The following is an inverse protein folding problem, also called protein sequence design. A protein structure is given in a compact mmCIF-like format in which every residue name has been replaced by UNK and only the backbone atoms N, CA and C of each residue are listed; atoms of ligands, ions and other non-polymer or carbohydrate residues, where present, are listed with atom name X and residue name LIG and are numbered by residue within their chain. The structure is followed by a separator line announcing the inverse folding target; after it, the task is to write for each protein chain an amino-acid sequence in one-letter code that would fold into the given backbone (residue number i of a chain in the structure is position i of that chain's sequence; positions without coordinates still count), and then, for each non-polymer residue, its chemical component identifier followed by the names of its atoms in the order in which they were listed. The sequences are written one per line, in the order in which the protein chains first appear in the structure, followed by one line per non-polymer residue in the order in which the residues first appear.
data_IF_347398325974
#
_entry.id   IF_347398325974
#
_cell.length_a   1.000
_cell.length_b   1.000
_cell.length_c   1.000
_cell.angle_alpha   90.00
_cell.angle_beta   90.00
_cell.angle_gamma   90.00
#
_symmetry.space_group_name_H-M   'P 1'
#
loop_
_entity.id
_entity.type
_entity.pdbx_description
1 polymer ?
#
# COMPACT_ATOMS: atom_id res chain seq x y z
N UNK A 1 -20.46 -3.58 4.74
CA UNK A 1 -20.02 -2.57 4.22
C UNK A 1 -18.98 -1.88 4.63
N UNK A 2 -17.79 -1.54 3.92
CA UNK A 2 -16.56 -1.17 4.13
C UNK A 2 -17.10 0.15 5.12
N UNK A 3 -16.16 0.37 5.97
CA UNK A 3 -15.96 1.66 6.83
C UNK A 3 -14.68 2.14 6.61
N UNK A 4 -14.26 3.26 7.00
CA UNK A 4 -12.59 4.17 7.14
C UNK A 4 -13.07 4.80 8.20
N UNK A 5 -11.89 4.26 9.24
CA UNK A 5 -11.70 5.29 9.94
C UNK A 5 -10.75 6.15 9.80
N UNK A 6 -10.99 7.94 10.11
CA UNK A 6 -10.22 8.33 9.99
C UNK A 6 -9.41 9.10 10.86
N UNK A 7 -8.15 9.87 10.73
CA UNK A 7 -7.27 10.08 11.30
C UNK A 7 -6.47 11.14 11.09
N UNK A 8 -5.65 11.76 12.14
CA UNK A 8 -5.44 13.17 12.18
C UNK A 8 -3.91 12.99 11.64
N UNK A 9 -2.96 14.15 11.35
CA UNK A 9 -1.60 14.13 10.45
C UNK A 9 -0.97 13.32 11.22
N UNK A 10 -1.01 12.84 12.57
CA UNK A 10 -0.31 11.85 13.06
C UNK A 10 -0.08 10.45 13.33
N UNK A 11 -1.77 10.27 12.50
CA UNK A 11 -1.83 8.91 12.15
C UNK A 11 -2.61 8.38 13.59
N UNK A 12 -3.37 8.91 14.28
CA UNK A 12 -3.75 8.90 15.32
C UNK A 12 -5.60 8.75 14.94
N UNK A 13 -6.26 8.01 15.38
CA UNK A 13 -7.98 7.73 15.08
C UNK A 13 -8.68 9.18 15.34
N UNK A 14 -9.17 9.83 14.50
CA UNK A 14 -10.22 10.99 15.54
C UNK A 14 -11.68 10.73 15.46
N UNK A 15 -11.98 9.35 15.58
CA UNK A 15 -13.79 8.97 15.31
C UNK A 15 -14.21 9.06 14.59
N UNK A 16 -14.01 10.13 13.40
CA UNK A 16 -14.92 9.99 11.66
C UNK A 16 -14.70 9.00 11.40
N UNK A 17 -15.91 8.51 11.13
CA UNK A 17 -15.73 6.78 10.24
C UNK A 17 -16.60 7.21 8.53
N UNK A 18 -16.05 7.37 7.92
CA UNK A 18 -16.82 7.21 6.16
C UNK A 18 -16.97 5.70 5.87
N UNK A 19 -18.10 5.73 5.48
CA UNK A 19 -18.48 4.73 4.45
C UNK A 19 -17.77 5.04 2.76
N UNK A 20 -17.86 3.46 2.92
CA UNK A 20 -17.20 3.33 0.71
C UNK A 20 -18.17 3.78 -0.29
N UNK A 21 -19.40 3.86 0.54
CA UNK A 21 -20.24 4.63 -0.67
C UNK A 21 -20.20 6.48 -0.38
N UNK A 22 -19.71 6.90 0.59
CA UNK A 22 -19.81 8.22 0.80
C UNK A 22 -18.40 8.64 0.53
N UNK A 23 -17.56 7.84 0.76
CA UNK A 23 -16.24 8.50 0.32
C UNK A 23 -16.18 8.88 -1.58
N UNK A 24 -15.58 9.85 -1.69
CA UNK A 24 -15.47 10.56 -2.96
C UNK A 24 -14.17 11.05 -2.97
N UNK A 25 -13.29 10.10 -2.79
CA UNK A 25 -11.51 11.17 -2.73
C UNK A 25 -11.69 12.00 -1.45
N UNK A 26 -10.43 12.98 -1.96
CA UNK A 26 -10.46 14.22 -0.84
C UNK A 26 -11.31 14.84 -0.56
N UNK A 27 -12.07 14.77 -1.54
CA UNK A 27 -13.10 15.99 -1.22
C UNK A 27 -14.36 15.75 0.01
N UNK A 28 -14.12 14.30 0.20
CA UNK A 28 -15.08 14.00 0.95
C UNK A 28 -14.34 13.95 2.60
N UNK A 29 -13.45 14.21 2.86
CA UNK A 29 -12.22 14.06 3.83
C UNK A 29 -12.76 15.18 4.61
N UNK A 30 -13.16 15.56 5.84
CA UNK A 30 -12.88 17.01 6.60
C UNK A 30 -11.71 17.56 6.96
N UNK A 31 -11.80 18.72 6.93
CA UNK A 31 -10.42 19.49 6.92
C UNK A 31 -9.76 18.83 8.44
N UNK A 32 -8.56 19.13 8.62
CA UNK A 32 -7.97 18.24 9.63
C UNK A 32 -7.74 16.64 9.76
N UNK A 33 -8.52 16.00 8.39
CA UNK A 33 -8.39 14.99 9.15
C UNK A 33 -7.84 13.82 7.34
N UNK A 34 -7.44 12.77 7.73
CA UNK A 34 -7.21 12.28 6.48
C UNK A 34 -7.08 10.38 6.50
N UNK A 35 -7.41 9.75 5.27
CA UNK A 35 -7.42 8.42 5.09
C UNK A 35 -6.05 8.09 5.58
N UNK A 36 -6.64 6.93 6.10
CA UNK A 36 -4.55 6.11 6.61
C UNK A 36 -4.96 4.92 5.67
N UNK A 37 -3.56 5.24 4.88
CA UNK A 37 -3.29 3.70 3.65
C UNK A 37 -2.13 3.22 4.12
N UNK A 38 -2.50 1.99 4.22
CA UNK A 38 -0.64 0.90 4.09
C UNK A 38 -0.40 0.52 3.21
N UNK A 39 0.94 0.58 2.70
CA UNK A 39 1.53 -0.39 1.80
C UNK A 39 2.65 -1.02 2.15
N UNK A 40 3.06 -2.19 1.68
CA UNK A 40 3.93 -3.22 2.11
C UNK A 40 4.75 -3.30 0.75
N UNK A 41 6.19 -3.61 1.09
CA UNK A 41 7.58 -3.73 0.39
C UNK A 41 7.99 -4.59 0.56
N UNK A 42 7.81 -5.60 -0.42
CA UNK A 42 8.36 -6.68 -0.58
C UNK A 42 9.80 -7.17 -0.90
N UNK A 43 10.40 -7.55 -0.08
CA UNK A 43 12.13 -7.30 -0.32
C UNK A 43 12.69 -8.56 -0.81
N UNK A 44 12.76 -9.77 -1.93
CA UNK A 44 13.64 -10.66 -2.31
C UNK A 44 15.11 -10.43 -1.60
N UNK A 45 15.64 -12.24 -1.68
CA UNK A 45 17.10 -12.09 -1.63
C UNK A 45 18.08 -11.13 -2.51
N UNK A 46 17.97 -11.11 -3.46
CA UNK A 46 18.68 -10.26 -4.53
C UNK A 46 18.08 -8.71 -4.37
N UNK A 47 17.78 -7.92 -3.10
CA UNK A 47 17.61 -6.55 -3.07
C UNK A 47 16.84 -6.30 -4.61
N UNK A 48 15.60 -6.77 -4.98
CA UNK A 48 14.95 -6.57 -5.88
C UNK A 48 13.28 -5.84 -4.80
N UNK A 49 12.70 -5.52 -5.48
CA UNK A 49 11.61 -4.96 -4.85
C UNK A 49 10.27 -5.49 -5.96
N UNK A 50 9.22 -6.06 -5.25
CA UNK A 50 7.38 -6.63 -5.84
C UNK A 50 6.48 -5.54 -6.07
N UNK A 51 6.41 -5.22 -7.08
CA UNK A 51 5.79 -4.44 -7.49
C UNK A 51 4.13 -5.14 -8.00
N UNK A 52 3.33 -4.44 -7.99
CA UNK A 52 2.05 -4.42 -8.91
C UNK A 52 1.53 -3.51 -9.77
N UNK A 53 1.10 -4.00 -10.91
CA UNK A 53 0.80 -3.23 -11.94
C UNK A 53 -0.70 -3.00 -11.56
N UNK A 54 -1.55 -1.83 -11.50
CA UNK A 54 -2.92 -1.84 -11.40
C UNK A 54 -3.51 -2.11 -12.84
N UNK A 55 -4.49 -3.00 -12.16
CA UNK A 55 -5.50 -3.14 -13.59
C UNK A 55 -5.54 -2.09 -14.20
N UNK A 56 -5.63 -2.45 -15.27
CA UNK A 56 -6.64 -1.51 -16.76
C UNK A 56 -7.67 -0.91 -16.32
N UNK A 57 -8.18 -1.66 -15.77
CA UNK A 57 -9.78 -1.46 -15.15
C UNK A 57 -10.69 -0.50 -14.43
N UNK A 58 -9.55 -0.42 -13.64
CA UNK A 58 -9.36 0.88 -12.72
C UNK A 58 -9.34 2.02 -13.24
N UNK A 59 -10.69 2.81 -12.47
CA UNK A 59 -11.06 4.33 -12.60
C UNK A 59 -9.71 4.78 -12.20
N UNK A 60 -8.90 4.82 -11.05
CA UNK A 60 -8.14 5.57 -10.82
C UNK A 60 -6.41 4.94 -11.45
N UNK A 61 -5.34 6.07 -11.81
CA UNK A 61 -4.37 5.68 -12.21
C UNK A 61 -4.29 4.06 -12.60
N UNK A 62 -4.84 3.43 -13.39
CA UNK A 62 -4.90 2.48 -14.83
C UNK A 62 -3.41 2.11 -15.17
N UNK A 63 -3.04 0.99 -15.42
CA UNK A 63 -1.64 0.66 -15.73
C UNK A 63 -0.56 0.87 -14.63
N UNK A 64 -0.60 1.97 -13.90
CA UNK A 64 0.68 1.78 -12.94
C UNK A 64 1.27 0.84 -12.11
N UNK A 65 2.53 0.77 -11.86
CA UNK A 65 2.90 0.45 -10.98
C UNK A 65 3.01 0.97 -9.75
N UNK A 66 3.00 0.04 -8.26
CA UNK A 66 2.54 0.00 -7.30
C UNK A 66 3.09 -0.60 -6.14
N UNK A 67 2.93 -0.11 -5.18
CA UNK A 67 3.12 -1.49 -4.33
C UNK A 67 2.24 -2.09 -3.73
N UNK A 68 2.05 -3.23 -3.11
CA UNK A 68 0.86 -4.30 -2.33
C UNK A 68 -0.10 -3.13 -1.38
N UNK A 69 -0.83 -3.00 -1.15
CA UNK A 69 -1.66 -2.10 0.41
C UNK A 69 -3.23 -2.08 -0.38
N UNK A 70 -3.67 -1.03 0.92
CA UNK A 70 -5.04 -0.35 0.87
C UNK A 70 -5.67 0.43 2.10
N UNK A 71 -6.39 1.01 2.17
CA UNK A 71 -6.98 1.54 3.01
C UNK A 71 -7.27 0.73 4.31
N UNK A 72 -7.06 1.47 5.61
CA UNK A 72 -7.46 0.65 6.44
C UNK A 72 -8.86 0.81 6.98
N UNK A 73 -9.19 -0.57 7.08
CA UNK A 73 -10.59 -0.37 7.74
C UNK A 73 -11.41 0.26 9.16
N UNK A 74 -11.79 0.64 9.11
CA UNK A 74 -12.82 1.04 10.68
C UNK A 74 -12.42 -0.38 11.54
N UNK A 75 -12.53 0.12 12.54
CA UNK A 75 -11.51 -1.14 13.96
C UNK A 75 -10.46 -2.09 13.46
N UNK A 76 -9.67 -1.65 12.07
CA UNK A 76 -8.10 -2.23 12.16
C UNK A 76 -7.14 -1.52 12.54
N UNK A 77 -6.10 -2.50 12.71
CA UNK A 77 -4.61 -1.41 12.83
C UNK A 77 -3.94 -1.60 11.47
N UNK A 78 -3.30 -1.15 11.77
CA UNK A 78 -2.05 -1.21 10.46
C UNK A 78 -1.41 -2.28 9.92
N UNK A 79 -0.66 -2.95 10.56
CA UNK A 79 -0.62 -4.35 10.68
C UNK A 79 -1.76 -5.76 10.11
N UNK A 80 -2.69 -5.27 10.88
CA UNK A 80 -4.47 -6.10 10.23
C UNK A 80 -4.04 -5.69 8.93
N UNK A 81 -4.37 -4.81 8.41
CA UNK A 81 -4.48 -4.20 6.57
C UNK A 81 -3.07 -4.69 5.94
N UNK A 82 -2.34 -4.44 6.42
CA UNK A 82 -0.67 -5.13 5.92
C UNK A 82 -1.20 -6.28 5.19
N UNK A 83 -1.41 -7.66 6.60
CA UNK A 83 -1.93 -8.48 6.17
C UNK A 83 -2.87 -8.64 5.58
N UNK A 84 -4.05 -8.33 5.33
CA UNK A 84 -5.17 -8.45 5.08
C UNK A 84 -5.09 -8.17 3.14
N UNK A 85 -4.42 -7.17 2.81
CA UNK A 85 -4.65 -6.49 1.71
C UNK A 85 -3.59 -7.01 0.84
N UNK A 86 -2.39 -7.70 1.64
CA UNK A 86 -1.50 -8.76 0.55
C UNK A 86 -1.80 -9.99 0.27
N UNK A 87 -2.86 -10.43 1.01
CA UNK A 87 -3.43 -11.79 0.92
C UNK A 87 -4.47 -11.59 -0.13
N UNK A 88 -5.43 -10.50 0.26
CA UNK A 88 -6.58 -9.76 -1.03
C UNK A 88 -6.23 -10.25 -1.70
N UNK A 89 -4.66 -9.17 -1.96
CA UNK A 89 -4.21 -8.83 -3.73
C UNK A 89 -3.34 -9.49 -4.26
N UNK A 90 -2.42 -10.13 -3.98
CA UNK A 90 -1.38 -11.46 -4.07
C UNK A 90 -1.59 -12.89 -3.75
N UNK A 91 -2.37 -13.05 -2.88
CA UNK A 91 -2.50 -14.29 -2.11
C UNK A 91 -1.68 -15.18 -1.12
N UNK A 92 -0.36 -13.91 -0.62
CA UNK A 92 0.42 -14.06 0.17
C UNK A 92 0.50 -13.78 1.58
N UNK A 93 0.58 -14.69 2.36
CA UNK A 93 0.00 -14.63 4.16
C UNK A 93 1.66 -14.09 4.40
N UNK A 94 1.11 -12.97 5.32
CA UNK A 94 2.16 -12.76 6.01
C UNK A 94 1.94 -12.69 6.96
N UNK A 95 3.07 -12.62 8.49
CA UNK A 95 2.78 -12.65 9.47
C UNK A 95 3.34 -11.43 10.20
N UNK A 96 3.01 -10.71 11.12
CA UNK A 96 2.76 -9.37 11.60
C UNK A 96 4.11 -9.38 12.31
N UNK A 97 5.15 -10.32 12.79
CA UNK A 97 6.37 -10.37 13.50
C UNK A 97 7.12 -9.85 11.96
N UNK A 98 7.10 -10.45 10.85
CA UNK A 98 8.16 -10.28 9.66
C UNK A 98 8.17 -8.63 9.48
N UNK A 99 6.92 -8.00 9.40
CA UNK A 99 6.69 -6.60 9.20
C UNK A 99 7.53 -5.68 10.20
N UNK A 100 7.76 -4.30 9.42
CA UNK A 100 8.87 -3.48 9.97
C UNK A 100 8.55 -2.33 9.40
N UNK A 101 8.36 -1.29 10.22
CA UNK A 101 7.81 0.01 9.65
C UNK A 101 9.00 0.85 8.72
N UNK A 102 8.79 1.37 7.63
CA UNK A 102 9.62 1.66 7.06
C UNK A 102 9.93 3.35 7.37
N UNK A 103 8.45 4.08 6.89
CA UNK A 103 8.46 5.53 7.50
C UNK A 103 7.06 5.69 7.35
N UNK A 104 6.41 6.85 7.39
CA UNK A 104 4.96 7.51 7.25
C UNK A 104 5.37 9.18 6.55
N UNK A 105 4.37 9.19 5.47
CA UNK A 105 4.43 10.89 5.11
C UNK A 105 2.90 10.75 4.87
N UNK A 106 2.88 11.92 4.27
CA UNK A 106 1.34 12.43 4.36
C UNK A 106 1.21 12.67 2.96
N UNK A 107 0.35 12.80 2.00
CA UNK A 107 -0.50 13.98 1.16
C UNK A 107 -1.63 14.62 1.43
N UNK A 108 -2.26 15.48 0.60
CA UNK A 108 -2.81 16.31 1.15
C UNK A 108 -4.37 15.52 1.70
N UNK A 109 -4.52 14.50 1.47
CA UNK A 109 -6.08 13.95 2.61
C UNK A 109 -5.39 12.85 2.85
N UNK A 110 -4.24 11.92 2.64
CA UNK A 110 -3.89 10.64 3.04
C UNK A 110 -2.49 10.76 3.90
N UNK A 111 -2.50 10.14 4.82
CA UNK A 111 -1.62 9.86 5.35
C UNK A 111 -1.27 8.10 5.76
N UNK A 112 0.32 7.81 4.64
CA UNK A 112 0.49 6.28 4.20
C UNK A 112 1.80 6.07 5.48
N UNK A 113 0.97 4.75 5.56
CA UNK A 113 2.06 3.52 6.49
C UNK A 113 2.63 3.12 5.30
N UNK A 114 4.29 2.98 5.64
CA UNK A 114 5.11 1.89 4.86
C UNK A 114 5.33 0.87 5.67
N UNK A 115 5.15 -0.47 5.51
CA UNK A 115 6.08 -1.37 5.91
C UNK A 115 6.85 -1.97 4.97
N UNK A 116 7.65 -2.97 5.61
CA UNK A 116 8.91 -3.85 4.71
C UNK A 116 9.08 -5.19 5.13
N UNK A 117 9.20 -6.35 4.06
CA UNK A 117 9.87 -7.55 4.66
C UNK A 117 10.65 -7.54 4.00
N UNK A 118 11.54 -8.64 4.20
CA UNK A 118 12.55 -8.99 3.42
C UNK A 118 12.11 -10.64 3.37
N UNK A 119 11.85 -11.37 2.19
CA UNK A 119 10.96 -12.25 2.18
C UNK A 119 11.36 -12.74 0.68
N UNK A 120 11.61 -13.78 0.38
CA UNK A 120 11.67 -14.39 -1.42
C UNK A 120 10.14 -15.00 -1.75
N UNK A 121 9.43 -14.39 -2.46
CA UNK A 121 8.22 -14.88 -2.96
C UNK A 121 8.18 -14.63 -4.51
N UNK A 122 7.91 -16.48 -4.49
CA UNK A 122 7.97 -16.67 -5.91
C UNK A 122 6.49 -16.12 -6.66
N UNK A 123 6.71 -15.12 -7.47
CA UNK A 123 5.77 -15.06 -8.42
C UNK A 123 4.84 -15.51 -8.94
N UNK A 124 5.00 -17.02 -9.41
CA UNK A 124 4.41 -18.01 -9.51
C UNK A 124 3.49 -18.77 -8.42
N UNK A 125 3.36 -18.29 -7.37
CA UNK A 125 3.06 -18.95 -6.03
C UNK A 125 1.94 -17.87 -5.67
N UNK A 126 1.92 -16.67 -6.55
CA UNK A 126 1.01 -15.54 -5.94
C UNK A 126 -0.35 -16.02 -6.72
N UNK A 127 -1.22 -15.56 -5.91
CA UNK A 127 -2.89 -15.26 -6.83
C UNK A 127 -3.31 -14.17 -6.52
N UNK A 128 -3.00 -13.80 -8.02
CA UNK A 128 -3.53 -12.27 -8.39
C UNK A 128 -5.28 -11.48 -8.22
N UNK A 129 -5.51 -11.14 -7.75
CA UNK A 129 -6.50 -10.42 -7.62
C UNK A 129 -7.08 -9.58 -9.15
N UNK A 130 -7.47 -10.18 -9.70
CA UNK A 130 -7.51 -9.73 -11.40
C UNK A 130 -8.38 -8.40 -12.04
N UNK A 131 -9.11 -8.03 -10.78
CA UNK A 131 -10.04 -6.97 -10.55
C UNK A 131 -9.17 -5.73 -10.20
N UNK A 132 -8.34 -6.19 -9.90
CA UNK A 132 -6.81 -4.91 -8.95
C UNK A 132 -5.48 -5.06 -9.57
N UNK A 133 -5.28 -6.06 -10.23
CA UNK A 133 -3.90 -6.56 -10.21
C UNK A 133 -3.94 -7.13 -11.41
N UNK A 134 -2.73 -6.42 -12.74
CA UNK A 134 -2.73 -7.27 -13.99
C UNK A 134 -1.64 -8.13 -14.04
N UNK A 135 -0.26 -7.57 -13.02
CA UNK A 135 1.08 -7.63 -13.08
C UNK A 135 1.63 -8.17 -11.97
N UNK A 136 2.63 -8.87 -12.04
CA UNK A 136 3.49 -8.33 -10.68
C UNK A 136 4.86 -9.00 -11.25
N UNK A 137 6.01 -7.95 -11.01
CA UNK A 137 7.27 -7.68 -11.43
C UNK A 137 8.18 -7.60 -10.36
N UNK A 138 9.31 -7.98 -10.14
CA UNK A 138 10.55 -7.41 -9.12
C UNK A 138 11.02 -6.41 -9.96
N UNK A 139 11.72 -5.28 -9.19
CA UNK A 139 12.35 -4.19 -9.76
C UNK A 139 13.27 -4.13 -8.95
N UNK A 140 14.71 -3.39 -9.72
CA UNK A 140 15.94 -3.50 -9.09
C UNK A 140 15.61 -1.94 -8.39
N UNK A 141 16.24 -1.46 -7.66
CA UNK A 141 16.49 0.12 -7.08
C UNK A 141 17.06 0.76 -8.64
N UNK A 142 17.63 0.47 -9.38
CA UNK A 142 18.46 0.92 -10.78
C UNK A 142 16.62 1.18 -11.31
N UNK A 143 16.40 0.51 -11.67
CA UNK A 143 14.76 0.12 -12.39
C UNK A 143 13.92 1.29 -11.57
N UNK A 144 13.51 0.54 -10.46
CA UNK A 144 12.52 2.06 -9.86
C UNK A 144 12.86 3.62 -10.36
N UNK A 145 14.07 3.94 -9.95
CA UNK A 145 14.94 5.46 -10.24
C UNK A 145 14.11 5.85 -11.78
N UNK A 146 14.13 4.81 -12.67
CA UNK A 146 14.19 5.06 -13.98
C UNK A 146 12.53 4.87 -14.37
N UNK A 147 11.80 4.50 -13.52
CA UNK A 147 10.37 3.94 -13.69
C UNK A 147 9.76 4.98 -13.62
N UNK A 148 8.57 5.69 -14.23
CA UNK A 148 7.65 7.06 -14.51
C UNK A 148 6.65 6.72 -14.02
N UNK A 149 5.71 5.68 -14.04
CA UNK A 149 4.64 5.03 -14.08
C UNK A 149 4.57 4.84 -12.95
N UNK A 150 4.73 5.04 -11.99
CA UNK A 150 4.47 4.78 -10.72
C UNK A 150 4.26 4.84 -9.44
N UNK A 151 2.99 4.49 -8.72
CA UNK A 151 2.30 5.59 -7.47
C UNK A 151 3.28 5.83 -6.61
N UNK A 152 3.17 7.13 -6.59
CA UNK A 152 3.81 7.83 -5.28
C UNK A 152 5.62 7.18 -5.26
N UNK A 153 6.84 8.01 -4.73
CA UNK A 153 8.09 7.10 -4.38
C UNK A 153 8.79 7.73 -3.43
N UNK A 154 7.91 8.37 -2.59
CA UNK A 154 8.23 8.88 -1.08
C UNK A 154 9.14 7.95 -0.35
N UNK A 155 8.67 6.70 -0.47
CA UNK A 155 9.15 5.18 0.05
C UNK A 155 10.64 4.93 -0.24
N UNK A 156 10.70 5.60 -1.33
CA UNK A 156 12.06 4.96 -2.20
C UNK A 156 13.53 5.48 -1.71
N UNK A 157 13.51 6.48 -1.09
CA UNK A 157 14.93 7.20 -0.63
C UNK A 157 15.00 6.24 1.14
N UNK A 158 13.96 6.58 1.51
CA UNK A 158 13.90 5.57 2.90
C UNK A 158 14.43 3.76 2.44
N UNK A 159 13.75 3.39 1.69
CA UNK A 159 14.37 2.35 1.34
C UNK A 159 15.90 1.88 1.33
N UNK A 160 16.01 2.97 0.08
CA UNK A 160 17.57 2.85 -0.30
C UNK A 160 18.83 2.73 1.18
N UNK A 161 18.45 4.01 2.02
CA UNK A 161 19.14 3.29 3.27
C UNK A 161 18.63 2.47 3.98
N UNK A 162 18.19 1.58 3.64
CA UNK A 162 18.08 -0.16 4.38
C UNK A 162 18.68 -1.26 3.87
N UNK A 163 18.53 -0.93 2.43
CA UNK A 163 19.38 -1.65 1.35
C UNK A 163 21.31 -2.08 1.59
#
# INVERSE_FOLDING_TARGET
MEQFELVDINGNKTGTIISVNDYRGAESIPEGEYISIVKVIIINKDKKILLQKRSMNKVANPGQWGLTGGKVDAGEDTLTTAIRETYEEIGIKLNKEELKLLCKYNTRKAVFIIYYIKKDINIEDCKMQTKEVDELRYFSIDELDKLEKVEGKQWLEELKSIL
#
